data_IF_922290045737
#
_entry.id   IF_922290045737
#
_cell.length_a   1.000
_cell.length_b   1.000
_cell.length_c   1.000
_cell.angle_alpha   90.00
_cell.angle_beta   90.00
_cell.angle_gamma   90.00
#
_symmetry.space_group_name_H-M   'P 1'
#
loop_
_entity.id
_entity.type
_entity.pdbx_description
1 polymer ?
#
# COMPACT_ATOMS: atom_id res chain seq x y z
N UNK A 1 -27.87 19.18 86.28
CA UNK A 1 -26.84 20.30 86.27
C UNK A 1 -25.80 19.63 85.05
N UNK A 2 -26.63 20.99 83.89
CA UNK A 2 -26.05 20.89 82.85
C UNK A 2 -24.25 20.93 82.78
N UNK A 3 -23.30 19.96 82.52
CA UNK A 3 -22.04 20.55 82.57
C UNK A 3 -21.66 20.83 81.08
N UNK A 4 -21.21 22.24 81.56
CA UNK A 4 -19.99 23.33 80.36
C UNK A 4 -18.98 22.60 80.23
N UNK A 5 -19.10 22.21 78.98
CA UNK A 5 -17.80 21.97 78.40
C UNK A 5 -16.57 23.41 78.48
N UNK A 6 -15.26 22.38 79.33
CA UNK A 6 -14.29 23.30 79.84
C UNK A 6 -13.41 23.64 78.35
N UNK A 7 -13.11 25.35 78.25
CA UNK A 7 -12.78 25.79 76.43
C UNK A 7 -11.49 25.24 76.18
N UNK A 8 -11.06 24.27 76.93
CA UNK A 8 -9.92 23.61 76.21
C UNK A 8 -10.04 22.26 75.76
N UNK A 9 -11.29 21.96 75.75
CA UNK A 9 -11.78 20.99 74.75
C UNK A 9 -12.38 21.33 73.63
N UNK A 10 -13.19 22.61 73.48
CA UNK A 10 -13.35 23.61 72.37
C UNK A 10 -12.04 24.00 71.67
N UNK A 11 -11.04 24.03 72.29
CA UNK A 11 -9.72 24.90 71.38
C UNK A 11 -9.39 23.58 70.94
N UNK A 12 -8.95 22.23 71.33
CA UNK A 12 -8.33 21.03 70.57
C UNK A 12 -8.94 20.29 69.50
N UNK A 13 -10.49 20.67 69.54
CA UNK A 13 -11.01 20.32 68.69
C UNK A 13 -10.72 21.26 67.14
N UNK A 14 -10.64 22.67 67.51
CA UNK A 14 -10.40 23.50 66.60
C UNK A 14 -9.49 23.53 65.91
N UNK A 15 -8.15 23.40 66.88
CA UNK A 15 -6.65 23.04 66.34
C UNK A 15 -6.52 21.79 65.58
N UNK A 16 -7.84 20.82 65.56
CA UNK A 16 -7.96 19.60 64.55
C UNK A 16 -8.18 19.88 63.68
N UNK A 17 -9.91 20.08 63.70
CA UNK A 17 -9.90 20.54 62.31
C UNK A 17 -9.95 21.81 61.31
N UNK A 18 -8.64 22.65 61.91
CA UNK A 18 -7.80 23.11 61.39
C UNK A 18 -6.69 22.64 60.49
N UNK A 19 -6.11 21.99 61.36
CA UNK A 19 -4.80 20.75 60.61
C UNK A 19 -5.55 20.32 59.54
N UNK A 20 -6.54 19.34 59.95
CA UNK A 20 -7.32 18.59 58.50
C UNK A 20 -7.67 19.26 57.57
N UNK A 21 -8.15 20.64 57.61
CA UNK A 21 -8.42 21.42 56.29
C UNK A 21 -7.20 21.92 56.12
N UNK A 22 -6.38 22.07 56.52
CA UNK A 22 -4.76 22.47 56.00
C UNK A 22 -3.72 21.12 55.41
N UNK A 23 -4.70 20.64 55.78
CA UNK A 23 -3.65 18.91 54.63
C UNK A 23 -4.99 18.65 53.75
N UNK A 24 -5.76 19.11 53.86
CA UNK A 24 -6.89 18.82 52.85
C UNK A 24 -6.05 19.53 51.70
N UNK A 25 -6.13 21.09 52.21
CA UNK A 25 -5.60 22.29 51.10
C UNK A 25 -4.05 21.66 50.70
N UNK A 26 -2.94 21.53 51.15
CA UNK A 26 -1.92 20.74 50.99
C UNK A 26 -2.10 19.84 49.82
N UNK A 27 -2.96 18.79 50.17
CA UNK A 27 -3.17 17.62 49.03
C UNK A 27 -4.00 18.26 47.87
N UNK A 28 -4.77 18.88 47.82
CA UNK A 28 -5.34 19.51 46.71
C UNK A 28 -4.21 20.63 46.05
N UNK A 29 -3.55 21.08 46.73
CA UNK A 29 -2.35 21.87 46.23
C UNK A 29 -1.16 21.20 45.09
N UNK A 30 -1.13 20.13 46.08
CA UNK A 30 -0.16 19.07 45.31
C UNK A 30 0.10 17.94 44.14
N UNK A 31 -1.35 18.02 44.11
CA UNK A 31 -2.64 17.24 42.98
C UNK A 31 -2.69 18.56 41.96
N UNK A 32 -3.26 19.39 41.95
CA UNK A 32 -2.76 20.69 41.08
C UNK A 32 -1.42 20.79 40.72
N UNK A 33 -0.37 21.14 41.05
CA UNK A 33 0.89 20.68 40.46
C UNK A 33 1.41 20.00 40.00
N UNK A 34 0.67 18.46 40.33
CA UNK A 34 1.38 17.57 39.85
C UNK A 34 0.76 17.54 38.11
N UNK A 35 -0.72 18.11 38.43
CA UNK A 35 -1.47 17.74 37.21
C UNK A 35 -0.89 19.34 36.08
N UNK A 36 -0.65 20.07 36.67
CA UNK A 36 0.26 21.22 35.33
C UNK A 36 1.75 20.93 35.03
N UNK A 37 2.11 19.96 35.88
CA UNK A 37 3.79 19.05 35.31
C UNK A 37 3.05 18.52 34.01
N UNK A 38 2.49 17.47 34.39
CA UNK A 38 1.59 16.60 33.32
C UNK A 38 0.96 17.42 31.91
N UNK A 39 0.42 18.41 32.29
CA UNK A 39 0.51 19.55 31.04
C UNK A 39 1.58 20.35 30.51
N UNK A 40 2.76 20.02 30.64
CA UNK A 40 3.29 20.12 30.30
C UNK A 40 4.35 19.41 29.75
N UNK A 41 3.84 18.11 29.62
CA UNK A 41 4.64 17.44 29.03
C UNK A 41 3.77 17.15 27.36
N UNK A 42 4.27 18.64 26.76
CA UNK A 42 3.26 18.83 25.37
C UNK A 42 3.78 17.76 24.67
N UNK A 43 4.70 17.07 24.74
CA UNK A 43 5.34 16.22 23.57
C UNK A 43 4.26 14.89 23.57
N UNK A 44 3.42 14.17 24.62
CA UNK A 44 3.00 12.87 24.24
C UNK A 44 2.10 13.11 22.97
N UNK A 45 1.22 14.21 23.09
CA UNK A 45 0.39 14.39 21.25
C UNK A 45 1.78 14.58 20.22
N UNK A 46 2.21 15.08 20.28
CA UNK A 46 3.90 15.22 19.67
C UNK A 46 3.91 14.11 19.02
N UNK A 47 4.35 12.91 19.60
CA UNK A 47 4.60 11.66 19.54
C UNK A 47 3.53 10.83 18.90
N UNK A 48 2.55 10.97 19.41
CA UNK A 48 1.73 10.36 18.89
C UNK A 48 1.14 10.57 17.47
N UNK A 49 1.83 12.01 17.04
CA UNK A 49 1.59 12.30 15.85
C UNK A 49 2.94 12.04 14.67
N UNK A 50 3.94 11.59 15.40
CA UNK A 50 4.73 10.84 14.84
C UNK A 50 4.53 9.71 14.14
N UNK A 51 3.95 9.13 15.57
CA UNK A 51 3.93 7.58 15.40
C UNK A 51 2.63 7.36 13.77
N UNK A 52 1.95 8.07 14.01
CA UNK A 52 0.94 8.29 12.93
C UNK A 52 1.53 8.24 11.67
N UNK A 53 2.42 8.97 11.80
CA UNK A 53 2.66 9.60 10.14
C UNK A 53 3.99 8.05 9.93
N UNK A 54 4.14 7.79 10.48
CA UNK A 54 5.52 6.70 10.75
C UNK A 54 4.34 5.66 10.24
N UNK A 55 3.84 5.30 10.82
CA UNK A 55 2.58 4.05 10.05
C UNK A 55 2.34 4.30 8.83
N UNK A 56 1.73 5.79 8.61
CA UNK A 56 1.07 5.86 7.46
C UNK A 56 2.05 5.93 5.86
N UNK A 57 3.66 6.24 6.29
CA UNK A 57 4.70 5.94 5.49
C UNK A 57 5.26 4.86 5.49
N UNK A 58 5.23 3.83 6.41
CA UNK A 58 4.99 2.29 5.90
C UNK A 58 3.94 1.82 5.19
N UNK A 59 2.70 2.11 5.39
CA UNK A 59 1.86 1.47 4.94
C UNK A 59 1.80 2.10 3.09
N UNK A 60 2.31 3.58 3.26
CA UNK A 60 2.70 3.86 1.39
C UNK A 60 3.58 2.90 1.14
N UNK A 61 4.95 2.92 1.60
CA UNK A 61 6.01 2.20 0.74
C UNK A 61 5.52 0.74 0.70
N UNK A 62 4.78 -0.09 1.72
CA UNK A 62 4.00 -1.24 1.19
C UNK A 62 3.81 -1.62 0.23
N UNK A 63 2.65 -0.69 0.20
CA UNK A 63 1.62 -0.54 -1.30
C UNK A 63 2.50 -0.63 -2.27
N UNK A 64 3.76 0.58 -1.94
CA UNK A 64 4.31 0.89 -3.78
C UNK A 64 5.45 -0.44 -4.02
N UNK A 65 5.71 -0.90 -2.93
CA UNK A 65 6.21 -2.37 -3.20
C UNK A 65 5.33 -3.12 -4.14
N UNK A 66 4.50 -3.72 -3.37
CA UNK A 66 3.51 -4.60 -3.46
C UNK A 66 3.25 -3.86 -5.39
N UNK A 67 2.78 -2.73 -5.93
CA UNK A 67 2.58 -2.28 -7.03
C UNK A 67 3.96 -2.23 -7.85
N UNK A 68 4.92 -1.91 -7.49
CA UNK A 68 5.85 -2.51 -8.02
C UNK A 68 6.48 -3.91 -8.45
N UNK A 69 5.78 -5.05 -7.50
CA UNK A 69 5.97 -6.41 -8.15
C UNK A 69 4.60 -6.84 -8.99
N UNK A 70 3.62 -6.34 -8.85
CA UNK A 70 2.61 -6.08 -9.81
C UNK A 70 2.71 -6.00 -11.39
N UNK A 71 3.69 -4.79 -11.60
CA UNK A 71 4.12 -4.15 -12.66
C UNK A 71 5.00 -5.46 -13.28
N UNK A 72 6.03 -5.42 -12.60
CA UNK A 72 7.39 -6.60 -12.82
C UNK A 72 6.35 -8.51 -13.31
N UNK A 73 5.44 -8.31 -12.60
CA UNK A 73 4.82 -9.73 -12.84
C UNK A 73 3.77 -9.90 -14.05
N UNK A 74 3.08 -8.84 -14.74
CA UNK A 74 2.40 -8.51 -15.41
C UNK A 74 3.61 -8.71 -16.93
N UNK A 75 4.67 -8.01 -16.58
CA UNK A 75 5.55 -7.45 -17.68
C UNK A 75 6.26 -8.86 -18.11
N UNK A 76 6.65 -9.75 -16.95
CA UNK A 76 7.23 -10.51 -17.09
C UNK A 76 6.22 -11.88 -17.65
N UNK A 77 5.14 -11.94 -17.19
CA UNK A 77 3.92 -12.85 -18.36
C UNK A 77 3.96 -12.65 -19.53
N UNK A 78 3.84 -11.06 -20.14
CA UNK A 78 3.71 -10.52 -21.29
C UNK A 78 4.62 -11.39 -22.34
N UNK A 79 6.31 -11.18 -21.53
CA UNK A 79 7.30 -11.47 -22.09
C UNK A 79 7.71 -13.03 -22.57
N UNK A 80 7.72 -13.65 -21.38
CA UNK A 80 7.40 -15.37 -20.89
C UNK A 80 6.22 -15.60 -22.51
N UNK A 81 4.72 -15.53 -22.34
CA UNK A 81 3.68 -15.46 -23.76
C UNK A 81 4.29 -15.27 -25.04
N UNK A 82 5.00 -14.46 -25.24
CA UNK A 82 5.86 -13.44 -26.50
C UNK A 82 7.00 -15.00 -26.80
N UNK A 83 7.33 -15.48 -25.77
CA UNK A 83 9.08 -16.19 -25.67
C UNK A 83 8.34 -17.22 -26.17
N UNK A 84 7.43 -17.84 -25.59
CA UNK A 84 6.04 -19.17 -25.83
C UNK A 84 6.08 -18.91 -27.27
N UNK A 85 4.90 -18.12 -27.61
CA UNK A 85 4.52 -17.91 -29.03
C UNK A 85 5.53 -17.92 -30.39
N UNK A 86 7.09 -17.47 -29.99
CA UNK A 86 8.16 -17.80 -30.99
C UNK A 86 8.62 -19.18 -30.60
N UNK A 87 8.54 -20.06 -29.87
CA UNK A 87 9.26 -20.89 -29.67
C UNK A 87 8.50 -21.82 -30.53
N UNK A 88 6.80 -22.12 -30.12
CA UNK A 88 5.99 -22.86 -30.90
C UNK A 88 6.19 -22.56 -32.45
N UNK A 89 5.96 -21.75 -32.89
CA UNK A 89 6.52 -20.92 -34.24
C UNK A 89 7.32 -21.54 -34.35
N UNK A 90 8.80 -21.82 -34.27
CA UNK A 90 9.83 -22.14 -34.84
C UNK A 90 9.60 -24.07 -34.52
N UNK A 91 8.88 -24.53 -33.65
CA UNK A 91 8.38 -26.17 -33.75
C UNK A 91 7.80 -26.16 -34.37
N UNK A 92 7.04 -25.25 -35.68
CA UNK A 92 6.47 -25.73 -36.40
C UNK A 92 4.44 -25.87 -36.15
N UNK A 93 4.31 -25.66 -34.60
CA UNK A 93 3.02 -25.84 -34.06
C UNK A 93 2.67 -24.63 -33.94
N UNK A 94 2.41 -23.97 -35.37
CA UNK A 94 1.35 -22.68 -35.21
C UNK A 94 0.52 -22.47 -34.78
N UNK A 95 -0.48 -23.41 -34.44
CA UNK A 95 -1.78 -22.98 -33.40
C UNK A 95 -1.69 -22.57 -32.33
N UNK A 96 -1.06 -23.54 -31.63
CA UNK A 96 -0.24 -22.97 -30.34
C UNK A 96 0.33 -21.51 -30.51
N UNK A 97 1.65 -21.31 -31.23
CA UNK A 97 2.17 -20.19 -31.42
C UNK A 97 0.75 -18.84 -31.61
N UNK A 98 -0.28 -19.40 -32.26
CA UNK A 98 -1.44 -18.28 -32.39
C UNK A 98 -1.87 -18.13 -31.09
N UNK A 99 -2.28 -18.81 -29.82
CA UNK A 99 -2.80 -19.02 -28.44
C UNK A 99 -1.96 -18.12 -27.77
N UNK A 100 -0.65 -18.48 -27.67
CA UNK A 100 -0.15 -17.48 -26.91
C UNK A 100 0.61 -15.84 -27.42
N UNK A 101 0.69 -16.16 -28.55
CA UNK A 101 0.41 -14.58 -28.79
C UNK A 101 -0.87 -13.90 -28.64
N UNK A 102 -1.93 -14.21 -28.35
CA UNK A 102 -3.29 -14.07 -28.07
C UNK A 102 -3.27 -13.59 -26.93
N UNK A 103 -2.72 -14.31 -25.83
CA UNK A 103 -2.38 -14.38 -24.45
C UNK A 103 -1.61 -12.74 -24.30
N UNK A 104 -0.73 -13.14 -25.14
CA UNK A 104 0.31 -12.04 -24.96
C UNK A 104 -0.02 -10.41 -25.20
N UNK A 105 -1.10 -10.35 -26.32
CA UNK A 105 -2.07 -9.23 -26.93
C UNK A 105 -2.93 -9.19 -25.63
N UNK A 106 -3.67 -10.35 -25.05
CA UNK A 106 -4.58 -9.91 -24.42
C UNK A 106 -4.04 -8.86 -22.77
N UNK A 107 -2.92 -9.68 -22.47
CA UNK A 107 -1.75 -8.54 -21.43
C UNK A 107 -1.48 -7.53 -21.31
N UNK A 108 -1.13 -6.97 -23.23
CA UNK A 108 -0.84 -5.67 -23.71
C UNK A 108 -1.19 -5.15 -25.13
N UNK A 109 -2.41 -5.07 -24.91
CA UNK A 109 -3.49 -4.61 -26.16
C UNK A 109 -2.65 -3.69 -27.24
N UNK A 110 -1.48 -2.88 -26.20
CA UNK A 110 -1.00 -1.84 -27.40
C UNK A 110 0.81 -2.10 -28.17
N UNK A 111 0.80 -3.43 -27.94
CA UNK A 111 1.97 -4.03 -28.52
C UNK A 111 1.48 -4.52 -29.24
N UNK A 112 2.49 -4.73 -31.14
CA UNK A 112 2.49 -4.88 -32.26
C UNK A 112 3.01 -6.21 -32.56
N UNK A 113 3.78 -6.48 -31.32
CA UNK A 113 4.87 -7.97 -31.40
C UNK A 113 3.65 -8.99 -31.42
N UNK A 114 2.55 -9.07 -30.95
CA UNK A 114 1.90 -9.86 -30.57
C UNK A 114 1.37 -10.51 -32.01
N UNK A 115 0.71 -9.25 -32.69
CA UNK A 115 0.35 -9.71 -33.96
C UNK A 115 1.31 -9.80 -35.01
N UNK A 116 2.30 -9.67 -35.02
CA UNK A 116 3.51 -9.91 -35.66
C UNK A 116 3.30 -11.74 -35.90
N UNK A 117 3.74 -12.34 -34.53
CA UNK A 117 4.19 -13.61 -34.13
C UNK A 117 2.79 -14.07 -34.82
N UNK A 118 1.81 -13.86 -34.43
CA UNK A 118 -0.28 -14.19 -34.73
C UNK A 118 -0.21 -14.28 -36.19
N UNK A 119 0.52 -13.18 -36.98
CA UNK A 119 0.21 -13.21 -38.31
C UNK A 119 1.36 -14.14 -39.22
N UNK A 120 2.17 -14.17 -38.61
CA UNK A 120 2.88 -15.11 -39.16
C UNK A 120 3.03 -16.75 -38.99
N UNK A 121 2.31 -17.04 -37.79
CA UNK A 121 1.54 -18.39 -37.70
C UNK A 121 0.56 -18.83 -38.35
N UNK A 122 -0.31 -17.70 -38.47
CA UNK A 122 -1.43 -17.56 -39.71
C UNK A 122 -1.78 -17.93 -40.70
N UNK A 123 0.01 -17.03 -41.17
CA UNK A 123 0.54 -17.94 -43.15
C UNK A 123 0.66 -18.79 -43.06
N UNK A 124 1.96 -19.69 -42.07
CA UNK A 124 2.21 -20.85 -41.71
C UNK A 124 0.73 -21.83 -41.82
N UNK A 125 -0.12 -21.52 -41.15
CA UNK A 125 -1.29 -22.20 -41.34
C UNK A 125 -2.55 -21.91 -42.79
N UNK A 126 -1.85 -21.30 -43.74
CA UNK A 126 -2.68 -20.66 -45.05
C UNK A 126 -3.49 -20.05 -44.53
N UNK A 127 -3.47 -19.28 -43.59
CA UNK A 127 -4.87 -18.27 -43.16
C UNK A 127 -4.56 -17.52 -43.53
N UNK A 128 -4.77 -16.86 -44.50
CA UNK A 128 -3.97 -15.18 -45.26
C UNK A 128 -4.00 -14.53 -45.31
N UNK A 129 -5.69 -14.50 -44.72
CA UNK A 129 -7.10 -13.33 -44.95
C UNK A 129 -6.65 -12.74 -43.26
N UNK A 130 -6.21 -13.61 -42.64
CA UNK A 130 -5.97 -13.67 -41.11
C UNK A 130 -4.69 -12.91 -40.59
N UNK A 131 -3.50 -13.71 -41.54
CA UNK A 131 -2.33 -13.25 -41.09
C UNK A 131 -1.94 -11.29 -42.17
N UNK A 132 -2.64 -11.19 -42.57
CA UNK A 132 -2.87 -9.48 -43.31
C UNK A 132 -3.80 -8.86 -42.42
N UNK A 133 -4.37 -9.19 -42.15
CA UNK A 133 -5.05 -8.12 -40.96
C UNK A 133 -4.27 -8.33 -40.12
N UNK A 134 -3.67 -9.15 -39.36
CA UNK A 134 -2.41 -8.91 -38.26
C UNK A 134 -1.25 -8.23 -38.34
N UNK A 135 -0.96 -8.50 -39.74
CA UNK A 135 0.28 -7.45 -40.14
C UNK A 135 0.01 -6.01 -40.26
N UNK A 136 -1.41 -5.63 -40.47
CA UNK A 136 -2.04 -4.01 -40.72
C UNK A 136 -2.12 -3.53 -39.56
N UNK A 137 -2.31 -4.36 -38.50
CA UNK A 137 -2.55 -4.39 -37.21
C UNK A 137 -1.23 -4.22 -36.69
N UNK A 138 -0.31 -4.96 -36.91
CA UNK A 138 0.96 -4.81 -36.05
C UNK A 138 2.02 -3.48 -36.70
N UNK A 139 1.52 -3.00 -38.07
CA UNK A 139 2.04 -1.69 -38.81
C UNK A 139 1.12 -0.76 -38.32
N UNK A 140 -0.13 -1.05 -38.13
CA UNK A 140 -0.87 0.31 -37.21
C UNK A 140 -0.27 1.02 -35.69
N UNK A 141 0.11 -0.48 -35.14
CA UNK A 141 0.85 0.24 -33.99
C UNK A 141 2.35 0.05 -34.20
N UNK A 142 3.04 0.78 -35.06
CA UNK A 142 4.15 1.35 -35.58
C UNK A 142 5.26 0.50 -35.46
N UNK A 143 5.27 -1.41 -35.86
CA UNK A 143 5.77 -2.51 -36.69
C UNK A 143 5.98 -2.74 -37.22
N UNK A 144 6.97 -2.82 -38.06
CA UNK A 144 7.06 -2.84 -39.50
C UNK A 144 7.82 -4.19 -39.58
N UNK A 145 6.49 -5.46 -40.01
CA UNK A 145 7.06 -7.16 -39.88
C UNK A 145 7.72 -7.35 -40.27
N UNK A 146 8.88 -6.56 -41.57
CA UNK A 146 9.97 -7.37 -42.35
C UNK A 146 11.42 -6.96 -41.49
N UNK A 147 10.95 -6.40 -40.03
CA UNK A 147 12.71 -6.23 -39.43
C UNK A 147 12.15 -7.23 -38.55
N UNK A 148 11.45 -7.98 -38.29
CA UNK A 148 11.60 -9.00 -36.81
C UNK A 148 11.69 -10.57 -37.73
N UNK A 149 13.31 -10.90 -37.20
CA UNK A 149 13.49 -12.12 -37.66
C UNK A 149 12.97 -12.80 -36.09
N UNK A 150 12.01 -14.02 -36.51
CA UNK A 150 11.54 -14.85 -35.09
C UNK A 150 12.33 -15.70 -35.15
#
# INVERSE_FOLDING_TARGET
>A
MKHLPTGATVASRLIRTLLFVAVQLAAGAGLVWLYLQIKKFTWIPLIGAYLNQLVILLAVMYLLMWLSVYWSYQDFRFVSDLHNACQKFREGRFQEAVDFATMAHERKKRQGLPHVVRARAYAALGSVLLAERDFDLARGLGLEPDHFVI
#
